data_IF_995917064451
#
_entry.id   IF_995917064451
#
_cell.length_a   1.000
_cell.length_b   1.000
_cell.length_c   1.000
_cell.angle_alpha   90.00
_cell.angle_beta   90.00
_cell.angle_gamma   90.00
#
_symmetry.space_group_name_H-M   'P 1'
#
loop_
_entity.id
_entity.type
_entity.pdbx_description
1 polymer ?
#
# COMPACT_ATOMS: atom_id res chain seq x y z
N UNK A 1 -3.71 2.13 -22.00
CA UNK A 1 -4.21 2.52 -20.51
C UNK A 1 -3.04 1.17 -19.73
N UNK A 2 -3.33 0.36 -19.51
CA UNK A 2 -3.26 -0.22 -18.94
C UNK A 2 -0.83 -0.36 -18.57
N UNK A 3 -0.39 -0.31 -20.07
CA UNK A 3 0.60 0.18 -20.55
C UNK A 3 1.13 1.30 -19.31
N UNK A 4 0.87 2.65 -19.86
CA UNK A 4 1.58 4.08 -18.60
C UNK A 4 1.54 3.60 -17.61
N UNK A 5 0.24 3.10 -16.93
CA UNK A 5 -0.06 2.66 -15.78
C UNK A 5 1.45 2.03 -15.01
N UNK A 6 1.96 1.10 -16.04
CA UNK A 6 2.48 -0.17 -15.52
C UNK A 6 4.14 0.40 -15.65
N UNK A 7 4.36 1.52 -16.49
CA UNK A 7 5.41 2.39 -17.02
C UNK A 7 5.83 3.35 -15.14
N UNK A 8 4.87 3.70 -15.06
CA UNK A 8 4.81 5.17 -14.02
C UNK A 8 5.10 4.43 -12.56
N UNK A 9 4.31 3.26 -12.54
CA UNK A 9 4.37 2.14 -11.41
C UNK A 9 6.19 2.06 -11.56
N UNK A 10 6.24 1.31 -12.70
CA UNK A 10 7.91 0.94 -13.02
C UNK A 10 8.87 1.74 -11.99
N UNK A 11 8.47 3.37 -12.46
CA UNK A 11 9.64 4.35 -12.57
C UNK A 11 9.78 4.46 -10.49
N UNK A 12 8.67 4.76 -10.39
CA UNK A 12 8.42 5.05 -8.80
C UNK A 12 9.16 3.75 -7.92
N UNK A 13 8.99 2.50 -8.38
CA UNK A 13 9.43 1.48 -7.87
C UNK A 13 10.71 1.26 -7.80
N UNK A 14 11.62 1.58 -9.16
CA UNK A 14 13.02 1.49 -9.39
C UNK A 14 13.40 2.81 -8.63
N UNK A 15 12.72 3.72 -8.75
CA UNK A 15 13.46 5.41 -8.37
C UNK A 15 13.63 4.93 -6.46
N UNK A 16 12.55 3.98 -5.80
CA UNK A 16 12.51 4.13 -4.15
C UNK A 16 12.65 2.24 -3.99
N UNK A 17 13.95 1.90 -3.49
CA UNK A 17 13.94 0.69 -3.94
C UNK A 17 13.79 -0.23 -2.82
N UNK A 18 13.79 0.87 -1.33
CA UNK A 18 14.03 0.43 0.18
C UNK A 18 12.55 0.67 0.47
N UNK A 19 12.36 0.28 1.75
CA UNK A 19 10.92 0.19 2.48
C UNK A 19 10.94 0.62 3.38
N UNK A 20 10.45 0.78 4.52
CA UNK A 20 10.09 1.30 5.55
C UNK A 20 9.33 0.76 6.84
N UNK A 21 9.58 0.57 8.12
CA UNK A 21 9.19 -0.13 8.92
C UNK A 21 7.62 -1.02 8.54
N UNK A 22 6.83 -0.28 8.10
CA UNK A 22 5.13 -0.83 8.13
C UNK A 22 5.61 -1.50 7.10
N UNK A 23 6.28 -1.68 6.33
CA UNK A 23 6.32 -2.72 4.55
C UNK A 23 6.92 -3.56 5.03
N UNK A 24 7.70 -3.48 6.27
CA UNK A 24 9.12 -4.34 6.28
C UNK A 24 8.51 -6.07 6.58
N UNK A 25 7.42 -6.40 7.43
CA UNK A 25 6.65 -7.35 8.12
C UNK A 25 6.09 -8.34 6.74
N UNK A 26 5.64 -7.58 5.68
CA UNK A 26 5.21 -8.54 4.89
C UNK A 26 6.45 -8.84 3.44
N UNK A 27 7.17 -7.50 3.42
CA UNK A 27 8.78 -7.69 2.18
C UNK A 27 9.28 -8.67 3.13
N UNK A 28 9.57 -8.88 4.49
CA UNK A 28 10.59 -10.13 4.84
C UNK A 28 10.27 -11.72 5.15
N UNK A 29 8.14 -11.65 4.73
CA UNK A 29 7.63 -12.70 4.85
C UNK A 29 7.90 -13.08 3.48
N UNK A 30 7.55 -12.60 2.54
CA UNK A 30 7.81 -12.89 0.92
C UNK A 30 9.18 -13.23 0.67
N UNK A 31 10.09 -12.91 1.54
CA UNK A 31 11.53 -13.30 1.30
C UNK A 31 11.60 -14.77 2.22
N UNK A 32 10.78 -15.00 3.02
CA UNK A 32 11.10 -16.20 4.23
C UNK A 32 10.43 -17.24 2.95
N UNK A 33 9.41 -16.63 2.46
CA UNK A 33 8.45 -17.84 1.65
C UNK A 33 9.27 -18.36 0.44
N UNK A 34 10.12 -17.19 -0.07
CA UNK A 34 11.11 -17.52 -0.51
C UNK A 34 12.06 -18.88 -0.77
N UNK A 35 12.85 -18.17 0.16
CA UNK A 35 14.31 -18.23 0.22
C UNK A 35 14.49 -19.56 1.41
N UNK A 36 13.77 -19.70 2.64
CA UNK A 36 13.82 -20.35 3.77
C UNK A 36 12.14 -21.76 3.38
N UNK A 37 11.19 -21.58 2.72
CA UNK A 37 10.39 -22.45 2.46
C UNK A 37 9.64 -22.73 3.48
N UNK A 38 9.48 -24.28 3.89
CA UNK A 38 9.04 -25.01 5.11
C UNK A 38 9.62 -24.31 6.01
N UNK A 39 11.05 -23.76 6.43
CA UNK A 39 11.84 -23.82 7.28
C UNK A 39 11.65 -22.49 8.32
N UNK A 40 10.16 -22.53 9.21
CA UNK A 40 9.89 -21.73 9.68
C UNK A 40 10.82 -21.22 10.60
N UNK A 41 11.56 -21.94 11.71
CA UNK A 41 12.74 -21.32 12.54
C UNK A 41 13.31 -20.33 11.90
N UNK A 42 13.57 -20.06 10.33
CA UNK A 42 14.62 -19.21 10.17
C UNK A 42 13.61 -18.15 9.54
N UNK A 43 12.65 -17.77 9.96
CA UNK A 43 11.51 -16.81 9.58
C UNK A 43 11.99 -15.31 10.46
N UNK A 44 11.56 -14.29 10.01
CA UNK A 44 12.44 -13.08 10.20
C UNK A 44 11.94 -12.45 11.96
N UNK A 45 10.40 -12.64 11.41
CA UNK A 45 9.55 -12.69 12.87
C UNK A 45 9.96 -14.01 14.34
N UNK A 46 10.16 -14.73 13.96
CA UNK A 46 10.94 -15.56 14.76
C UNK A 46 12.29 -15.38 15.34
N UNK A 47 12.95 -14.90 14.55
CA UNK A 47 14.36 -14.45 14.77
C UNK A 47 14.48 -13.10 15.71
N UNK A 48 13.63 -12.54 15.09
CA UNK A 48 13.61 -10.85 15.74
C UNK A 48 12.04 -10.58 16.12
N UNK A 49 11.73 -11.39 17.28
CA UNK A 49 10.29 -10.86 18.17
C UNK A 49 9.85 -9.49 18.30
N UNK A 50 8.47 -9.17 18.62
CA UNK A 50 8.58 -7.58 18.53
C UNK A 50 7.08 -6.95 18.12
N UNK A 51 7.18 -7.83 16.37
CA UNK A 51 6.36 -7.08 15.49
C UNK A 51 4.52 -7.87 15.99
N UNK A 52 3.46 -7.03 15.65
CA UNK A 52 2.31 -7.22 16.14
C UNK A 52 2.16 -8.12 14.97
N UNK A 53 1.46 -9.53 15.14
CA UNK A 53 1.06 -10.27 14.01
C UNK A 53 0.07 -9.42 12.84
N UNK A 54 0.86 -10.10 11.59
CA UNK A 54 -0.26 -9.72 10.45
C UNK A 54 -0.22 -10.70 9.40
N UNK A 55 -1.26 -10.68 8.76
CA UNK A 55 -1.52 -11.97 7.54
C UNK A 55 -0.57 -12.65 6.75
N UNK A 56 0.19 -13.65 6.93
CA UNK A 56 0.97 -14.45 5.69
C UNK A 56 -0.16 -14.62 4.37
N UNK A 57 -1.08 -14.37 4.51
CA UNK A 57 -1.98 -15.22 2.90
C UNK A 57 -1.52 -14.02 2.11
N UNK A 58 -1.33 -12.21 2.52
CA UNK A 58 -0.88 -11.89 1.37
C UNK A 58 0.49 -11.83 0.60
N UNK A 59 1.90 -11.59 1.27
CA UNK A 59 3.12 -12.25 1.06
C UNK A 59 3.00 -13.61 0.77
N UNK A 60 2.10 -14.48 1.08
CA UNK A 60 2.08 -15.96 0.18
C UNK A 60 1.61 -15.73 -1.17
N UNK A 61 0.63 -14.98 -1.43
CA UNK A 61 0.06 -14.80 -2.51
C UNK A 61 0.80 -14.47 -3.52
N UNK A 62 1.59 -13.16 -3.31
CA UNK A 62 2.64 -12.43 -4.31
C UNK A 62 3.50 -13.51 -4.58
N UNK A 63 4.41 -14.28 -3.32
CA UNK A 63 5.48 -15.33 -3.36
C UNK A 63 5.02 -16.13 -4.09
N UNK A 64 4.12 -16.73 -4.58
CA UNK A 64 3.74 -18.23 -5.10
C UNK A 64 3.96 -17.07 -6.27
N UNK A 65 3.02 -16.36 -6.97
CA UNK A 65 3.17 -15.29 -8.46
C UNK A 65 4.49 -15.25 -8.48
N UNK A 66 5.50 -14.75 -7.99
CA UNK A 66 6.86 -14.28 -8.27
C UNK A 66 7.66 -15.47 -8.33
N UNK A 67 7.07 -16.88 -7.58
CA UNK A 67 8.27 -17.61 -7.68
C UNK A 67 9.04 -17.99 -8.96
N UNK A 68 8.14 -18.13 -9.97
CA UNK A 68 8.62 -18.50 -11.03
C UNK A 68 9.99 -17.87 -12.13
N UNK A 69 9.86 -16.04 -11.73
CA UNK A 69 10.69 -15.45 -12.19
C UNK A 69 11.85 -15.48 -10.68
N UNK A 70 11.91 -15.66 -9.80
CA UNK A 70 12.68 -15.34 -8.42
C UNK A 70 13.54 -16.53 -8.65
N UNK A 71 12.52 -17.64 -9.04
CA UNK A 71 13.93 -19.03 -9.03
C UNK A 71 14.73 -19.13 -10.83
N UNK A 72 14.12 -18.17 -11.46
CA UNK A 72 15.61 -18.07 -12.61
C UNK A 72 16.51 -17.09 -12.32
N UNK A 73 16.15 -16.20 -11.12
CA UNK A 73 16.98 -15.57 -10.65
C UNK A 73 18.08 -16.26 -9.69
N UNK A 74 17.60 -17.02 -9.27
CA UNK A 74 18.36 -17.78 -8.56
C UNK A 74 19.21 -18.99 -8.99
N UNK A 75 18.83 -19.87 -9.68
CA UNK A 75 19.32 -20.16 -11.09
C UNK A 75 20.61 -19.54 -12.13
N UNK A 76 20.66 -18.23 -12.30
CA UNK A 76 21.62 -16.91 -12.66
C UNK A 76 22.10 -16.50 -11.72
N UNK A 77 22.22 -17.08 -10.39
CA UNK A 77 23.23 -16.19 -9.22
C UNK A 77 23.05 -14.93 -9.12
N UNK A 78 21.68 -14.10 -9.82
CA UNK A 78 21.49 -13.02 -9.23
C UNK A 78 21.33 -12.48 -7.80
N UNK A 79 21.85 -11.27 -8.02
CA UNK A 79 21.16 -11.01 -6.20
C UNK A 79 20.23 -10.81 -5.91
N UNK A 80 19.92 -11.15 -4.78
CA UNK A 80 19.08 -11.31 -3.61
C UNK A 80 18.29 -10.01 -4.08
N UNK A 81 18.35 -8.70 -3.79
CA UNK A 81 18.05 -7.45 -4.14
C UNK A 81 17.25 -7.68 -5.16
N UNK A 82 17.41 -8.04 -6.30
CA UNK A 82 16.65 -8.64 -7.76
C UNK A 82 15.47 -8.59 -7.50
N UNK A 83 15.47 -10.14 -6.75
CA UNK A 83 13.93 -10.47 -6.10
C UNK A 83 12.76 -9.47 -5.61
N UNK A 84 13.54 -8.63 -4.59
CA UNK A 84 12.72 -7.30 -3.86
C UNK A 84 11.89 -6.43 -5.00
N UNK A 85 12.33 -6.16 -6.38
CA UNK A 85 11.76 -5.91 -7.05
C UNK A 85 10.79 -6.74 -7.82
N UNK A 86 10.80 -8.25 -7.99
CA UNK A 86 10.06 -9.11 -8.40
C UNK A 86 8.73 -9.07 -7.75
N UNK A 87 8.88 -8.85 -6.33
CA UNK A 87 7.57 -9.07 -5.36
C UNK A 87 6.87 -7.87 -5.01
N UNK A 88 7.51 -7.26 -5.53
CA UNK A 88 6.67 -5.85 -5.27
C UNK A 88 6.01 -5.21 -6.83
N UNK A 89 6.88 -5.66 -7.60
CA UNK A 89 6.08 -5.77 -9.25
C UNK A 89 5.32 -6.32 -9.07
N UNK A 90 5.07 -7.62 -8.72
CA UNK A 90 3.97 -8.19 -8.67
C UNK A 90 3.09 -7.72 -7.88
N UNK A 91 3.16 -7.71 -6.85
CA UNK A 91 1.90 -6.50 -6.17
C UNK A 91 1.51 -5.47 -6.61
N UNK A 92 2.60 -4.81 -7.30
CA UNK A 92 2.11 -3.60 -7.91
C UNK A 92 1.17 -4.21 -9.41
N UNK A 93 1.66 -5.21 -10.45
CA UNK A 93 0.66 -5.83 -11.39
C UNK A 93 -0.83 -6.30 -10.67
N UNK A 94 -0.97 -6.65 -9.33
CA UNK A 94 -2.22 -6.96 -8.78
C UNK A 94 -2.79 -6.50 -8.86
N UNK A 95 -2.91 -4.73 -8.16
CA UNK A 95 -3.48 -3.55 -8.06
C UNK A 95 -4.01 -3.06 -9.40
N UNK A 96 -2.56 -3.18 -10.74
CA UNK A 96 -3.35 -2.43 -11.75
C UNK A 96 -4.02 -3.46 -12.77
N UNK A 97 -4.02 -4.32 -12.39
CA UNK A 97 -5.30 -5.55 -13.00
C UNK A 97 -6.24 -5.05 -12.37
N UNK A 98 -6.39 -5.28 -11.27
CA UNK A 98 -7.75 -5.16 -10.60
C UNK A 98 -8.04 -3.35 -10.78
N UNK A 99 -7.70 -2.56 -10.82
CA UNK A 99 -7.80 -1.02 -10.77
C UNK A 99 -8.23 -1.28 -13.09
N UNK A 100 -7.79 -1.56 -13.64
CA UNK A 100 -7.82 -1.78 -15.25
C UNK A 100 -9.27 -2.54 -15.56
N UNK A 101 -9.32 -3.84 -14.11
CA UNK A 101 -11.24 -4.15 -14.35
C UNK A 101 -12.04 -3.42 -13.46
N UNK A 102 -11.82 -2.50 -12.94
CA UNK A 102 -12.50 -1.15 -12.45
C UNK A 102 -13.06 -0.48 -13.78
N UNK A 103 -11.55 0.21 -14.00
CA UNK A 103 -11.98 1.25 -15.30
C UNK A 103 -12.35 0.90 -16.57
N UNK A 104 -12.66 -0.28 -16.82
CA UNK A 104 -13.04 -0.91 -17.76
C UNK A 104 -14.77 -1.16 -17.67
N UNK A 105 -15.26 -0.75 -16.30
CA UNK A 105 -17.03 -1.06 -15.67
C UNK A 105 -17.40 0.92 -15.73
N UNK A 106 -15.86 1.90 -15.74
CA UNK A 106 -15.90 2.93 -15.60
C UNK A 106 -16.03 3.57 -17.11
N UNK A 107 -15.32 2.61 -17.84
CA UNK A 107 -15.27 3.21 -19.44
C UNK A 107 -16.85 2.83 -20.36
N UNK A 108 -17.33 1.90 -19.33
CA UNK A 108 -19.04 1.82 -19.83
C UNK A 108 -20.07 2.61 -19.09
N UNK A 109 -19.69 3.19 -18.59
CA UNK A 109 -20.30 4.08 -17.49
C UNK A 109 -20.00 5.99 -18.01
N UNK A 110 -19.50 6.13 -17.95
CA UNK A 110 -18.68 7.70 -18.95
C UNK A 110 -17.97 7.91 -20.10
N UNK A 111 -17.81 6.81 -20.85
CA UNK A 111 -17.25 6.48 -22.25
C UNK A 111 -15.61 6.54 -22.19
N UNK A 112 -15.16 6.48 -23.13
CA UNK A 112 -13.84 6.22 -24.09
C UNK A 112 -12.91 7.40 -23.43
N UNK A 113 -13.90 8.77 -23.87
CA UNK A 113 -12.93 9.88 -24.09
C UNK A 113 -12.63 10.68 -22.11
N UNK A 114 -13.83 9.45 -21.50
CA UNK A 114 -13.70 10.35 -20.14
C UNK A 114 -12.80 9.03 -19.38
N UNK A 115 -12.93 7.95 -19.80
CA UNK A 115 -11.34 7.25 -19.23
C UNK A 115 -9.82 7.79 -19.58
N UNK A 116 -9.60 8.76 -20.69
CA UNK A 116 -7.99 8.59 -21.12
C UNK A 116 -7.79 10.21 -19.88
N UNK A 117 -9.10 10.74 -19.17
CA UNK A 117 -8.77 12.16 -18.40
C UNK A 117 -8.72 11.36 -17.16
N UNK A 118 -9.63 9.93 -16.93
CA UNK A 118 -9.38 9.29 -15.99
C UNK A 118 -7.82 8.37 -15.47
N UNK A 119 -7.70 8.02 -16.21
CA UNK A 119 -6.00 7.37 -16.17
C UNK A 119 -4.94 8.60 -16.34
N UNK A 120 -5.16 9.48 -17.50
CA UNK A 120 -4.20 11.15 -17.05
C UNK A 120 -4.05 11.49 -15.47
N UNK A 121 -5.05 11.87 -15.12
CA UNK A 121 -5.38 12.15 -13.58
C UNK A 121 -4.34 11.64 -12.68
N UNK A 122 -4.88 10.00 -12.60
CA UNK A 122 -4.22 8.85 -12.25
C UNK A 122 -3.08 8.58 -11.77
N UNK A 123 -2.14 8.59 -13.12
CA UNK A 123 -0.95 8.86 -13.74
C UNK A 123 -0.04 10.00 -12.99
N UNK A 124 -0.55 11.12 -13.50
CA UNK A 124 0.11 12.18 -12.60
C UNK A 124 -0.30 12.43 -11.03
N UNK A 125 -1.02 11.44 -10.50
CA UNK A 125 -1.07 11.73 -8.58
C UNK A 125 0.07 10.89 -7.99
N UNK A 126 0.95 11.75 -7.26
CA UNK A 126 1.98 10.55 -6.44
C UNK A 126 1.68 9.16 -5.59
N UNK A 127 0.57 9.80 -4.93
CA UNK A 127 0.06 8.82 -3.59
C UNK A 127 -0.31 7.65 -4.54
N UNK A 128 -1.21 7.55 -4.97
CA UNK A 128 -1.39 6.38 -5.66
C UNK A 128 -0.54 5.43 -5.98
N UNK A 129 -0.18 5.98 -7.41
CA UNK A 129 1.04 5.61 -8.12
C UNK A 129 2.27 5.12 -7.08
N UNK A 130 2.71 5.50 -6.26
CA UNK A 130 3.85 5.70 -5.53
C UNK A 130 3.54 4.13 -4.27
N UNK A 131 2.28 4.05 -3.59
CA UNK A 131 1.97 2.90 -2.72
C UNK A 131 1.60 1.65 -3.93
N UNK A 132 1.43 1.74 -5.12
CA UNK A 132 1.12 0.05 -5.69
C UNK A 132 1.92 -0.77 -5.46
N UNK A 133 2.73 -0.40 -4.99
CA UNK A 133 4.41 -1.36 -5.26
C UNK A 133 4.90 -1.78 -3.71
N UNK A 134 4.40 -0.76 -2.80
CA UNK A 134 4.96 -1.10 -1.01
C UNK A 134 4.49 -2.00 -0.67
N UNK A 135 4.73 -2.44 -0.23
CA UNK A 135 4.21 -4.12 0.31
C UNK A 135 2.91 -4.04 1.77
N UNK A 136 2.54 -2.63 1.92
CA UNK A 136 1.65 -2.44 3.08
C UNK A 136 0.24 -3.35 3.03
N UNK A 137 0.14 -3.68 4.43
CA UNK A 137 -1.63 -4.53 4.37
C UNK A 137 -2.61 -3.67 3.77
N UNK A 138 -2.72 -2.37 3.33
CA UNK A 138 -3.73 -1.54 2.82
C UNK A 138 -3.45 -1.83 1.43
N UNK A 139 -2.36 -2.28 0.91
CA UNK A 139 -2.07 -2.08 -0.74
C UNK A 139 -2.44 -4.10 -0.97
N UNK A 140 -1.93 -4.72 -0.17
CA UNK A 140 -2.69 -6.16 0.01
C UNK A 140 -4.08 -6.25 -0.45
N UNK A 141 -5.02 -5.31 0.64
CA UNK A 141 -6.33 -5.26 0.75
C UNK A 141 -6.70 -4.55 -0.48
N UNK A 142 -6.12 -3.35 -1.17
CA UNK A 142 -6.35 -2.70 -2.48
C UNK A 142 -6.71 -3.60 -3.42
N UNK A 143 -6.51 -4.21 -3.71
CA UNK A 143 -6.76 -5.75 -5.52
C UNK A 143 -8.60 -5.96 -4.80
N UNK A 144 -8.79 -6.35 -3.66
CA UNK A 144 -10.23 -6.79 -3.27
C UNK A 144 -11.02 -5.79 -3.38
N UNK A 145 -10.70 -4.32 -2.77
CA UNK A 145 -11.17 -3.51 -3.00
C UNK A 145 -11.69 -2.85 -4.15
N UNK A 146 -10.65 -2.64 -4.63
CA UNK A 146 -11.11 -2.48 -6.31
C UNK A 146 -12.43 -3.72 -7.10
N UNK A 147 -11.74 -4.27 -7.08
CA UNK A 147 -13.11 -6.12 -7.38
C UNK A 147 -14.17 -5.83 -6.61
N UNK A 148 -14.16 -5.65 -4.97
CA UNK A 148 -15.62 -5.03 -4.70
C UNK A 148 -16.49 -3.76 -5.27
N UNK A 149 -15.66 -2.72 -5.38
CA UNK A 149 -16.34 -1.21 -5.74
C UNK A 149 -16.82 -1.86 -7.48
N UNK A 150 -15.83 -2.28 -8.08
CA UNK A 150 -16.63 -2.81 -10.08
C UNK A 150 -17.40 -3.65 -9.26
N UNK A 151 -17.73 -4.72 -8.44
CA UNK A 151 -18.83 -5.34 -8.28
C UNK A 151 -20.11 -4.96 -7.54
N UNK A 152 -19.64 -3.93 -7.21
CA UNK A 152 -20.65 -3.08 -6.54
C UNK A 152 -21.44 -2.11 -7.27
N UNK A 153 -20.45 -1.19 -8.25
CA UNK A 153 -21.35 -1.19 -9.49
C UNK A 153 -21.48 -1.97 -10.64
N UNK A 154 -21.27 -2.75 -11.02
CA UNK A 154 -22.16 -3.79 -11.65
C UNK A 154 -23.77 -4.79 -11.15
N UNK A 155 -23.78 -4.11 -9.92
CA UNK A 155 -24.59 -4.75 -8.98
C UNK A 155 -24.32 -6.50 -8.52
N UNK A 156 -23.13 -6.80 -9.04
CA UNK A 156 -22.71 -8.24 -8.69
C UNK A 156 -22.61 -8.75 -7.19
N UNK A 157 -24.05 -8.27 -6.60
CA UNK A 157 -23.56 -9.22 -4.80
C UNK A 157 -23.01 -10.08 -4.47
N UNK A 158 -22.72 -11.16 -5.27
CA UNK A 158 -22.14 -12.38 -4.71
C UNK A 158 -20.84 -11.99 -4.86
N UNK A 159 -20.38 -11.75 -5.44
CA UNK A 159 -18.87 -11.20 -5.91
C UNK A 159 -18.33 -9.60 -5.03
N UNK A 160 -19.38 -8.72 -4.71
CA UNK A 160 -18.95 -7.58 -3.69
C UNK A 160 -19.14 -8.48 -2.35
N UNK A 161 -19.60 -9.20 -1.88
CA UNK A 161 -19.52 -9.83 -0.54
C UNK A 161 -18.28 -10.44 -0.49
N UNK A 162 -18.20 -11.07 -1.52
CA UNK A 162 -16.89 -12.30 -1.42
C UNK A 162 -15.76 -11.16 -1.35
N UNK A 163 -15.20 -10.60 -1.90
CA UNK A 163 -14.12 -9.63 -2.21
C UNK A 163 -14.26 -8.43 -0.61
N UNK A 164 -15.18 -8.21 -0.17
CA UNK A 164 -15.37 -7.21 1.16
C UNK A 164 -15.09 -8.17 2.24
N UNK A 165 -16.02 -9.16 1.93
CA UNK A 165 -15.25 -10.37 2.78
C UNK A 165 -13.57 -10.67 3.60
N UNK A 166 -13.19 -10.88 2.12
CA UNK A 166 -11.36 -11.34 2.40
C UNK A 166 -11.01 -9.68 2.64
N UNK A 167 -11.32 -8.75 2.05
CA UNK A 167 -10.37 -7.73 2.12
C UNK A 167 -10.41 -7.35 3.95
N UNK A 168 -11.71 -7.39 4.36
CA UNK A 168 -11.81 -7.15 6.16
C UNK A 168 -11.74 -8.83 6.44
N UNK A 169 -11.93 -9.94 6.54
CA UNK A 169 -11.39 -10.74 7.63
C UNK A 169 -9.77 -10.86 7.43
N UNK A 170 -9.25 -10.59 6.08
CA UNK A 170 -8.18 -11.05 6.05
C UNK A 170 -6.79 -10.09 6.23
N UNK A 171 -7.09 -9.23 5.74
CA UNK A 171 -6.28 -7.85 5.65
C UNK A 171 -6.58 -6.97 6.41
N UNK A 172 -7.80 -6.29 6.66
CA UNK A 172 -8.27 -4.98 7.53
C UNK A 172 -8.87 -4.62 7.82
N UNK A 173 -9.46 -4.27 9.46
CA UNK A 173 -10.95 -4.80 9.62
C UNK A 173 -11.57 -3.57 9.31
N UNK A 174 -10.90 -2.30 9.26
CA UNK A 174 -11.20 -0.68 9.25
C UNK A 174 -12.05 -0.91 7.99
N UNK A 175 -12.21 -1.35 6.42
CA UNK A 175 -12.29 -1.97 5.77
C UNK A 175 -14.23 -2.40 5.78
N UNK A 176 -14.60 -2.26 7.37
CA UNK A 176 -15.89 -2.55 7.25
C UNK A 176 -16.57 -1.39 7.35
N UNK A 177 -15.94 -0.23 7.62
CA UNK A 177 -16.45 0.96 7.67
C UNK A 177 -17.24 1.51 5.87
N UNK A 178 -15.72 1.26 5.35
CA UNK A 178 -15.72 1.84 3.63
C UNK A 178 -16.85 0.75 3.16
N UNK A 179 -17.19 -0.63 2.92
CA UNK A 179 -17.44 -1.52 2.28
C UNK A 179 -19.00 -1.60 2.63
N UNK A 180 -18.50 -1.03 4.77
CA UNK A 180 -20.24 -1.61 4.63
C UNK A 180 -21.08 -0.08 4.30
N UNK A 181 -20.78 0.66 4.27
CA UNK A 181 -21.30 1.98 3.60
C UNK A 181 -21.87 1.34 2.45
N UNK A 182 -21.19 0.99 1.83
CA UNK A 182 -21.44 0.30 0.34
C UNK A 182 -22.80 -0.42 0.54
N UNK A 183 -22.75 -1.53 1.45
CA UNK A 183 -23.21 -2.48 1.71
C UNK A 183 -25.08 -1.90 1.90
N UNK A 184 -24.44 -0.80 3.22
CA UNK A 184 -25.68 -0.36 3.54
C UNK A 184 -26.76 0.31 2.36
N UNK A 185 -26.31 0.89 1.64
CA UNK A 185 -26.59 1.91 0.28
C UNK A 185 -27.33 0.47 -0.88
N UNK A 186 -26.84 -0.46 -1.31
CA UNK A 186 -27.54 -1.71 -1.78
C UNK A 186 -28.30 -2.08 -0.61
N UNK A 187 -28.42 -2.36 0.58
CA UNK A 187 -29.82 -2.75 1.44
C UNK A 187 -30.97 -1.58 1.35
N UNK A 188 -30.24 -0.17 1.42
CA UNK A 188 -31.20 0.30 1.38
C UNK A 188 -32.09 0.77 0.18
N UNK A 189 -31.39 0.96 -1.30
CA UNK A 189 -31.91 0.62 -2.28
C UNK A 189 -32.40 -0.51 -2.80
N UNK A 190 -32.49 -1.43 -2.16
CA UNK A 190 -33.31 -3.24 -2.03
C UNK A 190 -32.35 -3.76 -3.32
N UNK A 191 -30.97 -3.62 -3.74
CA UNK A 191 -30.19 -4.28 -4.86
C UNK A 191 -30.03 -5.42 -4.15
N UNK A 192 -29.70 -5.66 -3.18
CA UNK A 192 -29.60 -7.05 -2.20
C UNK A 192 -30.86 -7.09 -1.11
N UNK A 193 -31.02 -8.21 -0.95
CA UNK A 193 -31.80 -8.83 0.66
C UNK A 193 -30.81 -9.06 1.16
N UNK A 194 -31.59 -8.68 2.71
CA UNK A 194 -30.88 -9.55 3.84
C UNK A 194 -30.80 -11.07 3.70
N UNK A 195 -31.69 -11.66 3.65
CA UNK A 195 -31.49 -13.11 2.97
C UNK A 195 -29.95 -13.43 2.37
N UNK A 196 -29.79 -12.55 1.19
CA UNK A 196 -28.88 -13.16 0.23
C UNK A 196 -27.72 -12.09 0.74
N UNK A 197 -27.88 -11.28 1.57
CA UNK A 197 -26.36 -11.24 2.92
C UNK A 197 -26.21 -12.34 3.56
N UNK A 198 -26.86 -13.10 4.03
CA UNK A 198 -26.50 -13.99 5.30
C UNK A 198 -26.15 -15.17 4.55
N UNK A 199 -26.72 -15.82 3.22
CA UNK A 199 -26.46 -16.68 2.65
C UNK A 199 -25.43 -16.82 1.82
N UNK A 200 -24.94 -15.57 1.21
CA UNK A 200 -23.43 -15.40 1.05
C UNK A 200 -22.31 -15.08 1.88
N UNK A 201 -22.62 -14.11 2.44
CA UNK A 201 -21.50 -13.29 4.27
C UNK A 201 -21.41 -14.71 5.21
N UNK A 202 -22.35 -15.32 5.48
CA UNK A 202 -21.78 -16.53 6.49
C UNK A 202 -20.48 -17.40 5.79
N UNK A 203 -21.22 -18.05 4.94
CA UNK A 203 -20.21 -19.37 4.39
C UNK A 203 -18.65 -18.39 3.94
N UNK A 204 -18.51 -16.92 3.21
CA UNK A 204 -17.61 -16.57 3.20
C UNK A 204 -16.87 -16.22 4.05
N UNK A 205 -17.48 -15.99 5.39
CA UNK A 205 -16.95 -15.44 6.66
C UNK A 205 -16.36 -16.41 7.59
N UNK A 206 -16.94 -17.16 7.39
CA UNK A 206 -16.45 -18.70 7.93
C UNK A 206 -15.12 -19.37 7.52
N UNK A 207 -15.09 -19.24 6.12
CA UNK A 207 -13.93 -19.78 5.22
C UNK A 207 -13.23 -19.08 5.28
N UNK A 208 -12.94 -17.57 5.10
CA UNK A 208 -12.22 -16.48 5.10
C UNK A 208 -11.34 -16.85 6.53
N UNK A 209 -12.13 -17.04 7.85
CA UNK A 209 -11.88 -16.71 9.31
C UNK A 209 -10.90 -17.72 8.87
N UNK A 210 -11.82 -19.16 8.74
CA UNK A 210 -11.04 -20.27 8.75
C UNK A 210 -9.59 -20.59 7.85
N UNK A 211 -9.25 -19.97 6.90
CA UNK A 211 -8.26 -19.97 5.89
C UNK A 211 -7.07 -18.83 6.38
N UNK A 212 -7.95 -17.93 7.53
CA UNK A 212 -6.20 -16.64 7.75
C UNK A 212 -6.38 -17.64 9.25
N UNK A 213 -6.63 -18.22 10.15
CA UNK A 213 -6.54 -18.66 11.50
C UNK A 213 -5.97 -20.27 11.11
N UNK A 214 -5.85 -20.32 10.26
CA UNK A 214 -5.16 -21.62 9.61
C UNK A 214 -4.11 -21.77 8.89
N UNK A 215 -3.80 -20.27 8.24
CA UNK A 215 -2.66 -20.28 7.42
C UNK A 215 -1.75 -19.46 8.58
N UNK A 216 -2.12 -18.96 8.99
CA UNK A 216 -1.27 -17.92 10.06
C UNK A 216 -0.92 -18.57 10.92
N UNK A 217 -1.48 -19.40 11.97
CA UNK A 217 -1.36 -20.14 12.89
C UNK A 217 -0.43 -21.25 12.45
N UNK A 218 -0.16 -21.48 11.34
CA UNK A 218 1.15 -22.20 10.75
C UNK A 218 2.42 -21.46 10.92
N UNK A 219 2.05 -20.20 10.30
CA UNK A 219 3.45 -19.29 9.72
C UNK A 219 3.82 -18.41 11.31
N UNK A 220 3.13 -18.22 12.75
CA UNK A 220 3.52 -17.99 13.85
C UNK A 220 3.25 -18.90 15.03
N UNK A 221 3.31 -20.10 14.74
CA UNK A 221 3.79 -21.74 15.46
C UNK A 221 2.65 -21.45 16.93
N UNK A 222 1.20 -20.52 16.68
CA UNK A 222 0.48 -20.68 17.60
C UNK A 222 -1.14 -20.48 17.04
N UNK A 223 -1.85 -20.31 17.84
CA UNK A 223 -3.18 -20.51 16.99
C UNK A 223 -3.70 -18.84 16.93
N UNK A 224 -4.09 -18.69 16.36
CA UNK A 224 -4.10 -17.13 16.03
C UNK A 224 -4.55 -16.63 15.15
N UNK A 225 -5.47 -15.31 15.17
CA UNK A 225 -6.31 -14.86 14.05
C UNK A 225 -5.61 -13.37 13.97
N UNK A 226 -4.84 -13.23 12.82
CA UNK A 226 -4.08 -11.66 13.12
C UNK A 226 -4.59 -10.43 13.26
N UNK A 227 -5.67 -9.75 12.35
CA UNK A 227 -6.46 -9.01 12.22
C UNK A 227 -7.34 -8.95 14.05
N UNK A 228 -7.96 -10.58 14.19
CA UNK A 228 -8.46 -9.92 15.62
C UNK A 228 -7.62 -9.72 16.39
N UNK A 229 -6.48 -10.02 16.73
CA UNK A 229 -5.32 -9.30 17.72
C UNK A 229 -5.23 -7.87 17.46
N UNK A 230 -4.95 -7.54 16.13
CA UNK A 230 -5.17 -6.16 15.97
C UNK A 230 -5.99 -5.29 16.32
N UNK A 231 -7.27 -5.78 16.00
CA UNK A 231 -8.53 -4.95 16.74
C UNK A 231 -8.60 -5.16 17.78
N UNK A 232 -7.75 -6.12 18.73
CA UNK A 232 -8.36 -6.20 20.32
C UNK A 232 -6.86 -5.16 20.71
N UNK A 233 -5.95 -5.04 19.58
CA UNK A 233 -4.78 -4.42 20.73
C UNK A 233 -5.19 -2.49 19.96
N UNK A 234 -6.03 -2.45 18.97
CA UNK A 234 -6.09 -1.06 18.53
C UNK A 234 -7.21 -0.15 19.49
N UNK A 235 -8.46 -1.26 19.63
CA UNK A 235 -10.42 -0.97 20.11
C UNK A 235 -9.81 -1.13 21.78
N UNK A 236 -9.56 -2.51 22.81
CA UNK A 236 -9.42 -2.81 23.17
C UNK A 236 -8.16 -1.86 24.64
N UNK A 237 -7.09 -1.93 24.20
CA UNK A 237 -5.78 -1.39 24.98
C UNK A 237 -5.71 -0.22 24.72
N UNK A 238 -6.46 0.55 23.42
CA UNK A 238 -6.33 1.65 22.94
C UNK A 238 -5.13 2.96 22.31
N UNK A 239 -4.17 1.67 22.62
CA UNK A 239 -2.78 2.14 22.31
C UNK A 239 -2.89 3.26 20.67
N UNK A 240 -3.40 3.11 19.91
CA UNK A 240 -3.57 3.74 18.68
C UNK A 240 -2.69 4.88 19.09
N UNK A 241 -3.22 5.68 20.06
CA UNK A 241 -2.70 7.35 20.06
C UNK A 241 -1.30 7.21 20.57
N UNK A 242 -0.70 6.14 20.89
CA UNK A 242 0.86 5.87 21.24
C UNK A 242 1.67 6.35 20.20
N UNK A 243 1.00 6.28 18.45
CA UNK A 243 2.11 5.99 17.46
C UNK A 243 1.14 7.89 16.76
N UNK A 244 0.90 8.39 17.55
CA UNK A 244 0.57 10.17 17.76
C UNK A 244 -0.46 10.38 16.80
N UNK A 245 -1.27 11.17 17.29
CA UNK A 245 -2.58 11.54 17.29
C UNK A 245 -2.91 13.44 16.16
N UNK A 246 -3.97 13.45 15.25
CA UNK A 246 -3.88 14.44 14.39
C UNK A 246 -5.09 14.44 14.52
N UNK A 247 -5.54 16.14 13.69
CA UNK A 247 -6.84 16.62 14.50
C UNK A 247 -8.31 16.39 13.56
N UNK A 248 -9.26 15.97 13.73
CA UNK A 248 -10.35 15.74 13.15
C UNK A 248 -10.33 15.74 11.69
N UNK A 249 -10.08 17.23 11.30
CA UNK A 249 -10.02 17.54 9.87
C UNK A 249 -9.20 17.45 8.95
N UNK A 250 -7.87 16.46 9.37
CA UNK A 250 -6.82 16.49 8.91
C UNK A 250 -6.45 15.28 7.93
N UNK A 251 -7.86 14.53 7.73
CA UNK A 251 -7.90 13.92 6.20
C UNK A 251 -8.34 15.06 4.78
N UNK A 252 -8.92 16.02 5.62
CA UNK A 252 -9.97 16.91 4.50
C UNK A 252 -8.71 17.96 3.98
N UNK A 253 -8.22 18.81 5.13
CA UNK A 253 -6.75 19.86 4.96
C UNK A 253 -5.69 19.09 4.63
N UNK A 254 -5.15 17.80 4.87
CA UNK A 254 -3.87 17.49 4.67
C UNK A 254 -3.78 16.06 3.82
N UNK A 255 -4.66 15.13 4.03
CA UNK A 255 -4.40 13.82 3.25
C UNK A 255 -4.58 13.87 2.15
N UNK A 256 -6.25 14.67 1.99
CA UNK A 256 -6.72 13.98 0.49
C UNK A 256 -5.91 15.27 -0.43
N UNK A 257 -5.62 16.60 0.04
CA UNK A 257 -4.87 17.49 -1.09
C UNK A 257 -3.32 17.39 -1.41
N UNK A 258 -2.74 16.54 -0.21
CA UNK A 258 -1.12 15.98 -0.67
C UNK A 258 -1.56 14.92 -1.49
N UNK A 259 -2.68 13.65 -1.80
CA UNK A 259 -3.06 12.69 -2.33
C UNK A 259 -3.06 13.06 -3.46
N UNK A 260 -4.23 14.33 -4.21
CA UNK A 260 -4.84 14.55 -4.91
C UNK A 260 -3.85 15.71 -5.83
N UNK A 261 -3.12 16.29 -4.95
CA UNK A 261 -2.24 17.83 -5.39
C UNK A 261 -3.01 18.57 -6.04
N UNK A 262 -2.90 19.03 -7.02
CA UNK A 262 -4.04 20.10 -7.93
C UNK A 262 -5.01 19.39 -8.39
N UNK A 263 -5.85 17.95 -8.44
CA UNK A 263 -6.96 17.62 -8.84
C UNK A 263 -8.12 17.82 -7.90
N UNK A 264 -7.85 18.40 -6.86
CA UNK A 264 -8.38 18.32 -5.52
C UNK A 264 -9.27 19.51 -6.04
N UNK A 265 -9.03 20.67 -6.36
CA UNK A 265 -9.67 22.02 -6.73
C UNK A 265 -10.59 21.64 -8.14
N UNK A 266 -10.89 20.36 -8.77
CA UNK A 266 -11.37 19.82 -9.63
C UNK A 266 -13.04 19.25 -9.11
N UNK A 267 -12.26 18.77 -8.24
CA UNK A 267 -13.40 17.80 -7.02
C UNK A 267 -14.65 18.22 -7.02
N UNK A 268 -15.07 19.35 -6.66
CA UNK A 268 -16.41 19.97 -6.38
C UNK A 268 -16.70 20.15 -7.89
N UNK A 269 -16.57 20.81 -8.68
CA UNK A 269 -17.04 20.87 -10.06
C UNK A 269 -17.75 19.38 -10.92
N UNK A 270 -16.62 18.64 -10.51
CA UNK A 270 -17.23 16.74 -10.84
C UNK A 270 -18.54 16.87 -10.05
N UNK A 271 -18.86 17.10 -9.11
CA UNK A 271 -19.71 16.90 -8.10
C UNK A 271 -20.72 17.73 -8.60
N UNK A 272 -20.57 19.10 -8.86
CA UNK A 272 -22.27 19.75 -9.58
C UNK A 272 -22.43 19.30 -11.23
N UNK A 273 -21.60 18.66 -11.46
CA UNK A 273 -21.35 18.19 -13.42
C UNK A 273 -22.28 17.24 -13.47
N UNK A 274 -22.27 16.27 -12.54
CA UNK A 274 -23.08 14.94 -13.39
C UNK A 274 -23.47 13.99 -11.90
N UNK A 275 -24.76 14.02 -11.69
CA UNK A 275 -25.03 13.10 -10.30
C UNK A 275 -24.59 11.70 -10.49
N UNK A 276 -24.74 11.16 -11.24
CA UNK A 276 -24.14 9.46 -11.28
C UNK A 276 -22.82 9.59 -10.30
N UNK A 277 -22.05 10.23 -10.19
CA UNK A 277 -20.79 10.28 -10.06
C UNK A 277 -20.67 11.10 -8.01
N UNK A 278 -22.26 11.77 -7.62
CA UNK A 278 -22.47 11.90 -6.61
C UNK A 278 -22.45 10.55 -5.53
N UNK A 279 -23.38 10.00 -6.62
CA UNK A 279 -23.47 8.52 -5.92
C UNK A 279 -22.23 7.26 -5.64
N UNK A 280 -21.33 7.57 -5.96
CA UNK A 280 -20.45 6.29 -6.21
C UNK A 280 -19.48 7.46 -4.92
N UNK A 281 -19.42 8.55 -4.85
CA UNK A 281 -18.20 9.13 -3.97
C UNK A 281 -18.89 9.54 -2.55
N UNK A 282 -20.43 9.69 -2.84
CA UNK A 282 -20.96 10.01 -1.14
C UNK A 282 -20.22 8.76 -0.25
N UNK A 283 -20.44 7.40 -0.50
CA UNK A 283 -19.92 6.46 0.46
C UNK A 283 -18.18 6.66 0.54
N UNK A 284 -17.34 7.18 -0.35
CA UNK A 284 -15.85 7.41 0.08
C UNK A 284 -16.17 8.85 1.19
N UNK A 285 -16.49 9.73 0.88
CA UNK A 285 -16.50 10.75 2.09
C UNK A 285 -17.03 10.43 3.39
N UNK A 286 -17.99 9.66 3.66
CA UNK A 286 -18.61 9.48 4.59
C UNK A 286 -17.90 8.56 5.27
N UNK A 287 -16.93 7.47 4.45
CA UNK A 287 -16.22 6.84 4.83
C UNK A 287 -14.81 7.56 5.53
N UNK A 288 -14.44 8.49 4.32
CA UNK A 288 -13.10 9.28 5.31
C UNK A 288 -13.48 10.43 6.76
N UNK A 289 -15.00 10.91 6.71
CA UNK A 289 -15.59 11.44 7.45
C UNK A 289 -15.48 10.53 9.23
N UNK A 290 -16.13 9.33 8.78
CA UNK A 290 -16.49 8.51 10.33
C UNK A 290 -14.90 8.08 10.52
N UNK A 291 -13.99 7.72 9.76
CA UNK A 291 -12.86 7.02 9.65
C UNK A 291 -12.18 8.79 11.17
N UNK A 292 -12.50 10.27 10.49
CA UNK A 292 -11.74 11.54 10.87
C UNK A 292 -11.92 11.24 12.58
N UNK A 293 -12.87 10.38 13.12
CA UNK A 293 -12.76 10.42 14.47
C UNK A 293 -11.67 9.76 15.20
N UNK A 294 -11.07 8.67 14.48
CA UNK A 294 -10.01 8.16 15.21
C UNK A 294 -8.62 9.07 15.31
N UNK A 295 -8.18 8.73 17.02
CA UNK A 295 -6.98 9.99 17.25
C UNK A 295 -6.12 9.42 15.93
N UNK A 296 -5.23 8.70 15.60
CA UNK A 296 -4.22 8.26 14.98
C UNK A 296 -4.99 8.37 13.80
N UNK A 297 -4.26 9.04 12.46
CA UNK A 297 -4.16 9.19 11.10
C UNK A 297 -2.90 8.77 10.67
N UNK A 298 -3.46 8.70 9.04
CA UNK A 298 -2.48 8.10 8.31
C UNK A 298 -2.58 8.24 6.85
N UNK A 299 -2.09 8.33 6.10
CA UNK A 299 -2.65 8.80 4.60
C UNK A 299 -3.18 7.67 3.45
N UNK A 300 -2.09 6.48 4.38
CA UNK A 300 -2.18 4.65 3.34
C UNK A 300 -3.83 4.55 4.23
N UNK A 301 -4.52 4.80 5.12
CA UNK A 301 -5.16 4.32 5.63
C UNK A 301 -6.83 4.57 4.76
N UNK A 302 -6.67 5.72 4.32
CA UNK A 302 -7.88 6.01 3.15
C UNK A 302 -7.14 5.87 1.41
N UNK A 303 -6.19 5.03 1.24
CA UNK A 303 -5.99 4.49 -0.32
C UNK A 303 -6.88 4.32 -1.08
N UNK A 304 -8.02 3.61 -0.29
CA UNK A 304 -9.04 3.26 -1.29
C UNK A 304 -10.01 3.63 -1.48
N UNK A 305 -10.01 5.23 -1.24
CA UNK A 305 -10.74 6.13 -1.69
C UNK A 305 -9.95 6.80 -2.76
N UNK A 306 -8.69 6.97 -3.37
CA UNK A 306 -8.28 7.91 -4.18
C UNK A 306 -9.20 7.19 -5.74
N UNK A 307 -9.02 5.78 -6.09
CA UNK A 307 -9.50 5.38 -7.72
C UNK A 307 -10.58 6.40 -7.39
N UNK A 308 -11.84 6.55 -6.30
CA UNK A 308 -12.91 7.21 -6.36
C UNK A 308 -13.04 8.71 -6.41
N UNK A 309 -12.12 9.05 -5.69
CA UNK A 309 -11.78 10.76 -5.52
C UNK A 309 -11.44 11.07 -6.94
N UNK A 310 -11.04 9.84 -7.68
CA UNK A 310 -10.41 10.48 -9.17
C UNK A 310 -11.65 10.37 -10.25
N UNK A 311 -12.93 9.70 -10.07
CA UNK A 311 -14.14 10.03 -11.18
C UNK A 311 -14.77 11.54 -11.00
N UNK A 312 -15.21 12.01 -10.27
CA UNK A 312 -15.36 13.48 -10.38
C UNK A 312 -14.22 13.87 -11.30
N UNK A 313 -13.11 14.32 -10.76
CA UNK A 313 -11.65 15.09 -11.27
C UNK A 313 -12.11 14.82 -12.69
N UNK A 314 -12.35 13.48 -12.99
CA UNK A 314 -11.83 13.18 -14.15
C UNK A 314 -13.17 13.79 -15.26
N UNK A 315 -14.34 13.99 -14.63
CA UNK A 315 -15.99 14.12 -15.06
C UNK A 315 -15.48 15.95 -15.52
N UNK A 316 -14.96 16.41 -14.38
CA UNK A 316 -14.68 17.71 -14.53
C UNK A 316 -14.09 17.88 -15.87
N UNK A 317 -12.83 16.92 -15.87
CA UNK A 317 -11.58 17.28 -16.60
C UNK A 317 -12.43 17.15 -18.12
N UNK A 318 -13.29 15.98 -18.35
CA UNK A 318 -13.88 15.78 -19.79
C UNK A 318 -14.82 16.75 -20.13
N UNK A 319 -16.01 17.55 -19.12
CA UNK A 319 -16.75 18.39 -19.50
C UNK A 319 -16.12 19.79 -19.82
N UNK A 320 -15.32 20.41 -19.47
CA UNK A 320 -14.18 21.58 -19.65
C UNK A 320 -13.48 20.89 -21.17
N UNK A 321 -12.91 20.03 -21.24
CA UNK A 321 -12.56 19.70 -22.48
C UNK A 321 -13.61 19.95 -23.93
N UNK A 322 -14.58 19.13 -23.50
CA UNK A 322 -15.59 18.98 -24.75
C UNK A 322 -16.09 20.24 -24.60
N UNK A 323 -16.48 21.28 -24.03
CA UNK A 323 -16.76 22.68 -24.19
C UNK A 323 -16.08 23.46 -24.82
N UNK A 324 -14.62 23.45 -24.50
CA UNK A 324 -13.29 24.43 -25.20
C UNK A 324 -14.05 25.34 -25.98
N UNK A 325 -14.65 24.69 -26.94
CA UNK A 325 -14.93 25.50 -28.11
C UNK A 325 -16.20 26.27 -28.25
N UNK A 326 -16.90 26.27 -26.87
CA UNK A 326 -18.16 27.87 -27.27
C UNK A 326 -18.16 29.00 -26.71
N UNK A 327 -16.46 29.51 -26.00
CA UNK A 327 -16.38 30.79 -25.49
C UNK A 327 -15.08 30.50 -25.05
N UNK A 328 -14.23 31.87 -25.18
CA UNK A 328 -12.90 32.38 -24.64
C UNK A 328 -12.48 31.70 -23.53
N UNK A 329 -13.52 32.04 -22.28
CA UNK A 329 -13.48 31.69 -20.90
C UNK A 329 -13.96 30.08 -20.49
N UNK A 330 -14.40 29.40 -21.17
CA UNK A 330 -14.44 27.70 -21.39
C UNK A 330 -13.05 27.19 -21.88
N UNK A 331 -12.20 28.28 -22.96
CA UNK A 331 -11.41 27.71 -23.59
C UNK A 331 -10.18 27.80 -22.71
N UNK A 332 -9.96 28.64 -21.80
CA UNK A 332 -8.75 29.12 -20.68
C UNK A 332 -9.16 28.00 -19.31
N UNK A 333 -10.48 27.84 -19.30
CA UNK A 333 -10.68 26.81 -18.27
C UNK A 333 -10.11 25.31 -19.06
N UNK A 334 -9.81 25.32 -20.03
CA UNK A 334 -9.71 23.76 -21.02
C UNK A 334 -8.03 23.74 -21.02
N UNK A 335 -7.74 25.08 -21.05
CA UNK A 335 -5.81 25.03 -20.88
C UNK A 335 -5.74 25.01 -19.20
N UNK A 336 -6.40 25.27 -18.54
CA UNK A 336 -6.03 25.22 -16.76
C UNK A 336 -6.17 24.09 -16.87
N UNK A 337 -7.06 23.22 -17.48
CA UNK A 337 -7.14 21.55 -16.87
C UNK A 337 -6.03 20.80 -17.50
N UNK A 338 -5.37 21.29 -18.39
CA UNK A 338 -3.85 20.81 -18.98
C UNK A 338 -3.00 21.24 -18.19
N UNK A 339 -2.70 22.56 -17.71
CA UNK A 339 -2.27 22.89 -16.39
C UNK A 339 -2.00 22.29 -15.17
N UNK A 340 -3.19 21.72 -14.69
CA UNK A 340 -2.93 21.34 -13.75
C UNK A 340 -2.92 19.40 -13.69
N UNK A 341 -2.78 19.03 -14.78
CA UNK A 341 -1.75 17.75 -15.06
C UNK A 341 -0.12 17.85 -14.95
N UNK A 342 0.13 19.34 -15.37
CA UNK A 342 1.44 19.70 -15.58
C UNK A 342 1.97 19.98 -13.96
N UNK A 343 1.16 20.88 -12.99
CA UNK A 343 1.17 21.13 -11.78
C UNK A 343 1.68 19.66 -10.74
N UNK A 344 0.53 18.74 -11.60
CA UNK A 344 0.36 17.20 -10.43
C UNK A 344 1.96 16.54 -10.84
N UNK A 345 2.27 16.24 -11.77
CA UNK A 345 3.56 15.84 -12.21
C UNK A 345 4.89 16.55 -11.63
N UNK A 346 4.86 17.79 -11.71
CA UNK A 346 6.05 18.31 -10.99
C UNK A 346 5.61 18.24 -9.55
N UNK A 347 4.39 18.36 -9.16
CA UNK A 347 4.51 17.94 -7.34
C UNK A 347 4.39 16.43 -7.08
N UNK A 348 4.22 15.19 -8.17
CA UNK A 348 4.81 14.09 -7.69
C UNK A 348 6.21 13.82 -8.03
N UNK A 349 6.57 14.01 -8.63
CA UNK A 349 8.53 14.24 -8.94
C UNK A 349 9.31 14.70 -7.74
N UNK A 350 8.33 15.86 -7.49
CA UNK A 350 8.95 16.80 -5.82
C UNK A 350 8.39 15.56 -4.76
N UNK A 351 7.41 15.18 -4.82
CA UNK A 351 7.51 13.85 -3.80
C UNK A 351 8.47 12.24 -3.79
N UNK A 352 8.26 12.40 -5.12
CA UNK A 352 9.45 11.25 -5.41
C UNK A 352 10.79 11.48 -5.07
N UNK A 353 10.54 12.69 -5.23
CA UNK A 353 12.64 12.93 -4.82
C UNK A 353 12.63 12.47 -3.21
N UNK A 354 12.14 13.34 -2.49
CA UNK A 354 11.74 13.94 -1.36
C UNK A 354 11.48 12.37 -0.78
N UNK A 355 10.70 11.25 -1.51
CA UNK A 355 10.65 10.09 -0.55
C UNK A 355 12.08 9.06 -0.95
N UNK A 356 12.74 9.63 -1.99
CA UNK A 356 14.01 8.80 -2.31
C UNK A 356 15.02 8.99 -1.45
N UNK A 357 15.28 9.90 -0.53
CA UNK A 357 16.27 10.24 0.29
C UNK A 357 15.82 10.11 2.01
N UNK A 358 14.54 9.31 1.59
CA UNK A 358 13.91 8.69 3.47
C UNK A 358 14.34 7.39 3.63
N UNK A 359 15.34 6.80 3.27
CA UNK A 359 15.78 5.44 3.03
C UNK A 359 17.42 5.69 3.67
N UNK A 360 17.96 6.13 4.34
CA UNK A 360 18.99 6.15 5.09
C UNK A 360 19.82 4.84 5.62
N UNK A 361 18.90 3.67 6.22
CA UNK A 361 19.20 2.67 6.95
C UNK A 361 19.25 1.68 5.31
N UNK A 362 18.77 1.52 4.28
CA UNK A 362 18.90 1.09 2.95
C UNK A 362 20.36 1.39 2.14
N UNK A 363 20.45 2.59 2.25
CA UNK A 363 21.58 3.65 1.53
C UNK A 363 22.93 3.21 2.68
N UNK A 364 23.10 3.01 3.96
CA UNK A 364 23.85 2.56 4.33
C UNK A 364 24.39 0.68 3.72
N UNK A 365 23.28 0.07 4.27
CA UNK A 365 23.55 -1.20 3.76
C UNK A 365 24.24 -1.10 2.55
N UNK A 366 23.81 -0.46 1.47
CA UNK A 366 24.12 -0.62 0.06
C UNK A 366 25.64 -0.15 -0.15
N UNK A 367 26.32 1.14 1.05
CA UNK A 367 27.51 1.46 0.97
C UNK A 367 28.59 0.73 1.57
N UNK A 368 27.97 0.33 2.75
CA UNK A 368 28.34 -1.29 3.46
C UNK A 368 29.03 -2.35 2.38
N UNK A 369 27.98 -2.92 1.39
CA UNK A 369 28.27 -3.85 0.86
C UNK A 369 29.23 -3.47 -0.18
N UNK A 370 29.78 -2.30 -0.59
CA UNK A 370 30.46 -1.75 -1.68
C UNK A 370 31.97 -1.56 -0.68
N UNK A 371 31.77 -1.10 0.42
CA UNK A 371 33.26 -0.66 1.15
C UNK A 371 33.94 -1.65 1.51
N UNK A 372 33.09 -2.70 2.01
CA UNK A 372 33.46 -4.01 2.94
C UNK A 372 33.19 -5.16 1.97
N UNK A 373 33.29 -4.95 0.17
CA UNK A 373 33.31 -6.06 -0.62
C UNK A 373 34.15 -6.74 -0.42
N UNK A 374 35.50 -6.84 -0.17
CA UNK A 374 36.64 -7.60 -0.34
C UNK A 374 36.73 -8.63 0.97
N UNK A 375 36.27 -8.06 2.00
CA UNK A 375 35.81 -8.90 3.56
C UNK A 375 35.51 -9.73 3.55
N UNK A 376 36.36 -10.99 4.24
CA UNK A 376 35.31 -12.36 4.15
C UNK A 376 34.41 -12.47 5.07
N UNK A 377 35.01 -12.44 5.99
CA UNK A 377 34.58 -11.85 7.64
C UNK A 377 33.47 -10.70 8.27
N UNK A 378 32.84 -10.50 7.75
CA UNK A 378 32.00 -9.00 8.57
C UNK A 378 30.52 -9.64 8.89
N UNK A 379 30.71 -9.07 10.48
CA UNK A 379 29.59 -9.20 11.40
C UNK A 379 29.00 -8.01 11.58
N UNK A 380 28.00 -7.72 10.93
CA UNK A 380 27.05 -6.19 11.06
C UNK A 380 25.89 -6.10 12.17
N UNK A 381 25.94 -5.21 13.09
CA UNK A 381 24.92 -5.10 13.77
C UNK A 381 23.78 -3.89 13.17
N UNK A 382 22.54 -4.16 12.76
CA UNK A 382 21.87 -3.33 12.15
C UNK A 382 20.71 -2.87 13.82
N UNK A 383 20.85 -1.59 14.06
CA UNK A 383 19.88 -0.84 14.80
C UNK A 383 18.63 -0.87 14.21
N UNK A 384 17.92 -0.77 15.55
CA UNK A 384 16.21 -0.79 15.08
C UNK A 384 16.12 0.44 13.82
N UNK A 385 16.38 1.70 14.28
CA UNK A 385 16.63 3.05 13.35
C UNK A 385 17.18 2.74 11.71
N UNK A 386 18.15 1.73 11.84
CA UNK A 386 18.71 1.01 10.28
C UNK A 386 17.67 0.21 9.89
N UNK A 387 17.20 -0.91 10.71
CA UNK A 387 15.84 -1.78 9.81
C UNK A 387 14.81 -0.91 9.25
N UNK A 388 13.60 -0.25 10.42
CA UNK A 388 13.15 0.66 10.29
C UNK A 388 13.21 1.53 9.01
N UNK A 389 14.05 1.70 8.33
CA UNK A 389 14.47 3.08 7.09
C UNK A 389 15.18 2.14 6.05
N UNK A 390 15.05 1.03 5.68
CA UNK A 390 15.32 0.12 4.27
C UNK A 390 16.04 -0.63 4.35
N UNK A 391 17.08 -1.28 5.78
CA UNK A 391 17.42 -2.62 5.46
C UNK A 391 16.29 -3.82 5.67
N UNK A 392 16.36 -4.58 4.55
CA UNK A 392 15.62 -6.02 4.60
C UNK A 392 16.48 -7.01 4.17
N UNK A 393 15.49 -8.34 4.38
CA UNK A 393 16.83 -9.49 4.01
C UNK A 393 17.22 -9.85 2.52
N UNK A 394 16.56 -8.91 1.81
CA UNK A 394 16.81 -8.97 0.32
C UNK A 394 18.14 -7.66 0.12
N UNK A 395 18.49 -6.83 1.15
CA UNK A 395 19.19 -6.36 1.18
C UNK A 395 20.73 -6.89 1.51
N UNK A 396 20.37 -7.95 2.67
CA UNK A 396 22.02 -8.98 3.06
C UNK A 396 22.06 -9.85 1.60
N UNK A 397 23.42 -9.18 0.66
CA UNK A 397 23.32 -9.61 -0.52
C UNK A 397 24.50 -10.74 -0.69
N UNK A 398 25.52 -10.73 0.79
CA UNK A 398 26.63 -11.77 1.37
C UNK A 398 26.14 -12.94 1.91
N UNK A 399 25.92 -14.02 1.59
CA UNK A 399 26.06 -15.05 2.23
C UNK A 399 27.06 -15.90 3.45
N UNK A 400 28.21 -15.03 3.25
CA UNK A 400 29.37 -15.34 4.24
C UNK A 400 29.42 -14.21 5.40
N UNK A 401 28.42 -13.47 5.34
CA UNK A 401 28.11 -11.81 6.48
C UNK A 401 27.20 -12.58 7.09
N UNK A 402 27.77 -12.09 8.60
CA UNK A 402 26.29 -12.26 9.56
C UNK A 402 25.83 -10.72 9.65
N UNK A 403 24.50 -11.22 9.91
CA UNK A 403 23.87 -9.93 10.28
C UNK A 403 23.00 -10.01 11.38
N UNK A 404 23.28 -8.62 12.35
CA UNK A 404 22.00 -8.62 13.40
C UNK A 404 21.27 -7.97 13.74
N UNK A 405 20.31 -8.29 14.12
CA UNK A 405 19.04 -7.05 14.81
C UNK A 405 19.30 -7.06 16.24
N UNK A 406 20.21 -7.27 17.17
CA UNK A 406 19.69 -8.00 18.42
C UNK A 406 19.22 -6.25 19.20
N UNK A 407 18.78 -6.32 20.10
CA UNK A 407 18.07 -5.17 20.30
C UNK A 407 19.01 -4.86 21.84
N UNK A 408 19.04 -3.58 21.92
CA UNK A 408 19.36 -3.22 23.31
C UNK A 408 20.59 -3.19 23.69
N UNK A 409 21.74 -3.08 22.72
CA UNK A 409 23.39 -3.12 22.48
C UNK A 409 23.63 -1.76 23.45
N UNK A 410 24.49 -2.18 24.21
CA UNK A 410 25.19 -0.97 24.95
C UNK A 410 26.75 -0.48 24.29
N UNK A 411 26.60 0.94 24.74
CA UNK A 411 27.99 1.12 24.08
C UNK A 411 28.93 0.85 24.93
N UNK A 412 30.52 0.27 24.02
CA UNK A 412 31.68 -0.57 24.85
C UNK A 412 30.70 -1.57 25.59
N UNK A 413 29.99 -2.26 25.54
CA UNK A 413 29.29 -3.92 25.88
C UNK A 413 30.58 -4.81 25.38
N UNK A 414 30.34 -6.01 25.84
CA UNK A 414 31.49 -6.69 25.27
C UNK A 414 30.85 -7.31 24.35
N UNK A 415 29.20 -7.50 23.91
CA UNK A 415 28.81 -7.64 22.69
C UNK A 415 29.24 -6.61 21.53
N UNK A 416 29.20 -5.40 21.58
CA UNK A 416 29.67 -4.47 20.85
C UNK A 416 30.85 -4.91 19.85
N UNK A 417 31.87 -5.54 20.88
CA UNK A 417 33.21 -6.16 20.03
C UNK A 417 33.09 -7.09 18.81
N UNK A 418 31.74 -8.32 19.36
CA UNK A 418 31.91 -8.97 18.44
C UNK A 418 31.07 -8.61 16.95
N UNK A 419 30.61 -7.46 17.05
CA UNK A 419 30.39 -7.17 15.45
C UNK A 419 31.89 -6.39 14.94
N UNK A 420 32.21 -6.47 13.66
CA UNK A 420 33.37 -5.39 13.02
C UNK A 420 32.82 -4.43 12.37
N UNK A 421 31.12 -4.24 12.27
CA UNK A 421 30.71 -3.34 11.66
C UNK A 421 29.33 -2.49 12.31
N UNK A 422 28.94 -1.57 12.93
CA UNK A 422 27.64 -1.33 13.35
C UNK A 422 27.06 0.19 13.10
N UNK A 423 26.26 -0.24 12.15
CA UNK A 423 24.58 0.65 11.45
C UNK A 423 23.97 1.06 12.38
N UNK A 424 24.62 2.37 12.79
CA UNK A 424 23.47 3.24 13.96
C UNK A 424 23.17 4.48 13.65
N UNK A 425 22.24 5.17 14.36
CA UNK A 425 22.14 6.62 14.42
C UNK A 425 24.02 7.59 14.33
N UNK A 426 23.53 8.34 13.44
CA UNK A 426 24.75 9.42 14.18
C UNK A 426 24.35 10.03 15.43
N UNK A 427 25.65 10.16 16.31
CA UNK A 427 25.39 10.43 17.66
C UNK A 427 25.59 11.89 17.28
N UNK A 428 24.87 12.88 18.17
CA UNK A 428 24.91 14.08 17.06
C UNK A 428 26.62 15.01 17.93
N UNK A 429 27.58 14.15 18.16
CA UNK A 429 28.41 15.00 18.65
C UNK A 429 29.88 14.29 18.20
N UNK A 430 30.22 14.07 16.59
CA UNK A 430 31.25 14.58 15.97
C UNK A 430 31.54 15.89 15.87
N UNK A 431 32.23 16.27 16.88
CA UNK A 431 33.03 17.80 16.91
C UNK A 431 34.60 16.94 16.28
N UNK A 432 34.67 17.28 14.66
CA UNK A 432 36.53 16.65 14.38
C UNK A 432 36.74 18.15 14.99
N UNK A 433 37.80 17.89 16.04
CA UNK A 433 39.03 18.53 16.65
C UNK A 433 39.76 17.80 15.23
#
# INVERSE_FOLDING_TARGET
>A
MLQILSIVAAAHLVYCPFTKVEESFNLQAMHDILYHRFNLSQYDHHEFPGVVPRTFIGPLFVSILASPAVFIFQILSLSKFWSQYIVRGTLALCVLVSFNILSKTLEKLFGQKWLQWFVAVTVTQSHFMFYLSRPLPNIFALPLVLLALNSWLKNENRNFILFSGAAIIIFRAELALFLGILLLYDLYHKRLSVKQLFQYGIPAGLGFLGMTVVIDSIFWNRPLWPEGEVLWFNTILNKSSEYGTSPFLWYFYSAIPRGMAASVFLLPLGLYLDERVRKIIVPAVLFVFLYSFLPHKELRFIIYVFPVLNIPVATACYRLWENRGKSLFQYLLSIGVLGHLVVNVMFTLLLLCISGTNYPGGTAISHLHRLARDEVHVNVHISNLAAQTGVSRFTQINDNWTYSKTENLLPGSQQMYEYTHIMQKPRANFHLT
#
